data_IF_178656264233
#
_entry.id   IF_178656264233
#
_cell.length_a   1.000
_cell.length_b   1.000
_cell.length_c   1.000
_cell.angle_alpha   90.00
_cell.angle_beta   90.00
_cell.angle_gamma   90.00
#
_symmetry.space_group_name_H-M   'P 1'
#
loop_
_entity.id
_entity.type
_entity.pdbx_description
1 polymer ?
#
# COMPACT_ATOMS: atom_id res chain seq x y z
N UNK A 1 -25.51 -36.46 -6.53
CA UNK A 1 -24.28 -37.08 -7.56
C UNK A 1 -24.34 -36.25 -8.24
N UNK A 2 -24.17 -34.94 -8.62
CA UNK A 2 -23.98 -34.17 -9.51
C UNK A 2 -22.99 -32.67 -9.25
N UNK A 3 -22.78 -32.77 -7.93
CA UNK A 3 -21.38 -32.08 -7.22
C UNK A 3 -20.26 -32.34 -7.39
N UNK A 4 -19.96 -33.89 -7.30
CA UNK A 4 -18.56 -34.74 -7.83
C UNK A 4 -18.17 -34.72 -9.01
N UNK A 5 -19.35 -34.83 -10.28
CA UNK A 5 -19.17 -34.53 -11.67
C UNK A 5 -18.19 -32.56 -12.12
N UNK A 6 -18.96 -32.10 -11.41
CA UNK A 6 -18.38 -30.59 -11.69
C UNK A 6 -17.06 -30.11 -10.62
N UNK A 7 -16.36 -30.59 -9.61
CA UNK A 7 -15.41 -31.12 -8.99
C UNK A 7 -14.41 -31.74 -9.93
N UNK A 8 -14.56 -33.04 -10.33
CA UNK A 8 -13.74 -33.78 -11.52
C UNK A 8 -13.28 -32.82 -12.51
N UNK A 9 -14.58 -32.56 -12.79
CA UNK A 9 -14.46 -31.78 -14.52
C UNK A 9 -13.05 -30.12 -14.31
N UNK A 10 -13.42 -29.45 -12.63
CA UNK A 10 -12.45 -28.87 -12.51
C UNK A 10 -10.91 -28.80 -12.19
N UNK A 11 -11.17 -29.73 -11.46
CA UNK A 11 -9.59 -30.80 -10.73
C UNK A 11 -9.23 -30.90 -12.83
N UNK A 12 -9.68 -31.71 -13.76
CA UNK A 12 -9.13 -31.98 -15.19
C UNK A 12 -8.57 -30.57 -15.71
N UNK A 13 -9.35 -29.45 -15.45
CA UNK A 13 -8.94 -28.10 -16.42
C UNK A 13 -7.93 -27.74 -15.33
N UNK A 14 -7.83 -27.72 -14.37
CA UNK A 14 -6.89 -27.17 -13.56
C UNK A 14 -5.02 -28.26 -13.95
N UNK A 15 -5.62 -29.52 -13.94
CA UNK A 15 -4.55 -30.59 -14.12
C UNK A 15 -3.90 -29.85 -15.39
N UNK A 16 -4.68 -29.65 -16.54
CA UNK A 16 -4.18 -29.70 -17.80
C UNK A 16 -3.33 -27.88 -17.92
N UNK A 17 -4.35 -27.14 -17.28
CA UNK A 17 -3.51 -25.95 -17.47
C UNK A 17 -1.83 -25.94 -16.14
N UNK A 18 -1.92 -26.91 -15.54
CA UNK A 18 -0.48 -26.76 -14.91
C UNK A 18 0.41 -27.60 -15.94
N UNK A 19 -0.03 -28.67 -16.69
CA UNK A 19 1.26 -29.26 -17.57
C UNK A 19 1.01 -28.10 -18.71
N UNK A 20 0.39 -27.31 -19.11
CA UNK A 20 1.01 -26.28 -19.98
C UNK A 20 1.63 -25.34 -19.47
N UNK A 21 2.22 -25.05 -18.42
CA UNK A 21 3.40 -24.33 -17.86
C UNK A 21 4.34 -24.45 -18.79
N UNK A 22 5.26 -23.57 -19.47
CA UNK A 22 6.54 -23.96 -20.12
C UNK A 22 7.34 -23.19 -19.56
N UNK A 23 7.35 -23.06 -18.46
CA UNK A 23 8.42 -22.62 -17.22
C UNK A 23 8.43 -21.74 -16.00
N UNK A 24 9.23 -22.08 -15.60
CA UNK A 24 9.19 -21.72 -13.92
C UNK A 24 7.87 -20.67 -13.50
N UNK A 25 8.45 -19.65 -14.14
CA UNK A 25 7.51 -18.48 -13.94
C UNK A 25 6.41 -18.54 -13.99
N UNK A 26 5.65 -19.10 -15.16
CA UNK A 26 4.23 -19.46 -15.83
C UNK A 26 3.97 -20.58 -14.47
N UNK A 27 4.84 -21.67 -13.69
CA UNK A 27 4.32 -22.28 -13.17
C UNK A 27 4.12 -22.23 -11.50
N UNK A 28 4.77 -21.26 -11.30
CA UNK A 28 4.94 -20.11 -9.87
C UNK A 28 3.48 -19.44 -9.96
N UNK A 29 3.20 -18.48 -11.05
CA UNK A 29 2.53 -17.50 -11.06
C UNK A 29 0.87 -18.44 -11.41
N UNK A 30 0.92 -19.49 -11.45
CA UNK A 30 -0.46 -20.32 -11.92
C UNK A 30 -0.68 -20.71 -10.23
N UNK A 31 0.19 -21.38 -9.59
CA UNK A 31 0.15 -21.76 -8.70
C UNK A 31 -0.47 -20.43 -7.01
N UNK A 32 0.39 -19.30 -7.77
CA UNK A 32 -0.07 -18.48 -6.63
C UNK A 32 -1.35 -17.61 -7.08
N UNK A 33 -1.80 -17.42 -8.13
CA UNK A 33 -2.90 -17.01 -8.37
C UNK A 33 -4.01 -17.70 -7.59
N UNK A 34 -3.59 -19.19 -7.53
CA UNK A 34 -5.05 -20.04 -6.84
C UNK A 34 -4.51 -20.15 -5.29
N UNK A 35 -3.57 -20.07 -5.09
CA UNK A 35 -2.91 -20.42 -3.39
C UNK A 35 -3.14 -18.98 -2.68
N UNK A 36 -2.68 -17.69 -3.60
CA UNK A 36 -2.71 -16.66 -2.34
C UNK A 36 -4.35 -16.63 -2.22
N UNK A 37 -4.22 -16.35 -1.24
CA UNK A 37 -6.15 -15.39 -0.75
C UNK A 37 -5.64 -14.01 -1.35
N UNK A 38 -6.43 -13.81 -2.68
CA UNK A 38 -6.27 -11.78 -3.02
C UNK A 38 -6.92 -11.57 -1.73
N UNK A 39 -5.55 -10.48 -1.74
CA UNK A 39 -5.69 -9.89 -0.73
C UNK A 39 -7.31 -9.23 -0.83
N UNK A 40 -8.14 -9.15 0.22
CA UNK A 40 -9.19 -8.73 0.60
C UNK A 40 -9.34 -7.01 0.54
N UNK A 41 -10.08 -6.65 -0.25
CA UNK A 41 -10.30 -5.11 -0.18
C UNK A 41 -10.15 -4.79 1.42
N UNK A 42 -8.47 -3.76 2.18
CA UNK A 42 -9.50 -3.69 3.62
C UNK A 42 -10.70 -3.16 3.57
N UNK A 43 -11.38 -3.59 4.56
CA UNK A 43 -13.18 -2.98 4.89
C UNK A 43 -12.49 -1.63 5.78
N UNK A 44 -11.98 -1.53 5.77
CA UNK A 44 -11.02 -0.09 6.52
C UNK A 44 -10.71 1.07 5.21
N UNK A 45 -11.49 2.38 6.01
CA UNK A 45 -11.43 3.50 5.22
C UNK A 45 -10.25 4.02 5.86
N UNK A 46 -10.23 5.10 4.84
CA UNK A 46 -8.37 5.79 5.55
C UNK A 46 -8.74 6.35 7.03
N UNK A 47 -10.19 7.21 7.35
CA UNK A 47 -10.46 7.53 8.32
C UNK A 47 -11.15 6.55 9.29
N UNK A 48 -11.05 5.51 9.54
CA UNK A 48 -11.29 4.51 10.49
C UNK A 48 -9.58 3.96 11.07
N UNK A 49 -8.64 3.77 10.09
CA UNK A 49 -7.03 4.08 10.41
C UNK A 49 -6.62 5.17 11.25
N UNK A 50 -7.15 6.31 10.90
CA UNK A 50 -6.85 7.51 11.19
C UNK A 50 -7.21 7.40 12.50
N UNK A 51 -8.54 7.12 13.16
CA UNK A 51 -9.32 6.93 14.98
C UNK A 51 -8.50 6.18 15.09
N UNK A 52 -7.63 4.70 14.69
CA UNK A 52 -6.99 3.58 15.68
C UNK A 52 -5.79 4.30 15.64
N UNK A 53 -5.04 4.84 14.78
CA UNK A 53 -4.04 5.70 15.15
C UNK A 53 -4.26 6.09 16.18
N UNK A 54 -5.11 7.47 15.99
CA UNK A 54 -4.97 8.18 17.15
C UNK A 54 -5.12 7.92 18.56
N UNK A 55 -6.16 6.73 18.88
CA UNK A 55 -6.28 5.95 19.95
C UNK A 55 -5.61 4.79 20.45
N UNK A 56 -4.29 4.84 19.46
CA UNK A 56 -2.92 3.91 20.43
C UNK A 56 -1.80 4.48 20.44
N UNK A 57 -1.88 6.14 19.55
CA UNK A 57 -1.10 7.43 20.24
C UNK A 57 -1.39 8.10 21.12
N UNK A 58 -0.67 7.37 22.35
CA UNK A 58 -0.58 7.25 23.75
C UNK A 58 -0.69 8.85 24.15
N UNK A 59 -1.29 9.58 23.62
CA UNK A 59 -1.53 11.44 23.55
C UNK A 59 -1.38 11.51 25.00
N UNK A 60 -0.76 12.04 26.58
CA UNK A 60 -1.44 12.12 27.54
C UNK A 60 -2.73 13.58 27.34
N UNK A 61 -3.57 12.89 28.27
CA UNK A 61 -4.50 14.06 28.11
C UNK A 61 -4.56 15.28 28.68
N UNK A 62 -3.29 14.65 29.89
CA UNK A 62 -2.64 16.37 30.55
C UNK A 62 -1.57 16.34 29.87
N UNK A 63 -0.88 17.24 29.56
CA UNK A 63 0.39 17.44 29.10
C UNK A 63 1.28 17.67 30.71
N UNK A 64 2.54 16.91 30.80
CA UNK A 64 2.85 16.71 32.10
C UNK A 64 3.18 18.01 32.44
N UNK A 65 3.49 18.39 33.78
CA UNK A 65 3.47 19.71 34.20
C UNK A 65 5.36 19.99 33.87
N UNK A 66 6.20 19.13 33.60
CA UNK A 66 7.61 19.23 33.75
C UNK A 66 7.60 19.52 31.80
N UNK A 67 6.27 19.73 31.31
CA UNK A 67 6.74 19.79 29.85
C UNK A 67 6.08 21.56 29.38
N UNK A 68 7.01 22.40 28.47
CA UNK A 68 6.67 24.22 28.51
C UNK A 68 5.75 23.89 27.62
N UNK A 69 4.34 23.89 28.08
CA UNK A 69 3.21 24.34 26.79
C UNK A 69 3.24 25.40 25.70
N UNK A 70 4.40 26.20 26.04
CA UNK A 70 4.12 27.17 25.25
C UNK A 70 5.47 26.66 24.27
N UNK A 71 6.58 26.46 24.34
CA UNK A 71 7.19 25.63 23.23
C UNK A 71 6.44 24.52 22.53
N UNK A 72 5.38 23.44 23.34
CA UNK A 72 4.52 22.75 22.77
C UNK A 72 4.02 23.29 21.57
N UNK A 73 2.89 24.63 22.08
CA UNK A 73 1.96 25.21 21.05
C UNK A 73 3.26 26.00 19.71
N UNK A 74 4.01 26.44 20.19
CA UNK A 74 5.19 27.01 19.09
C UNK A 74 5.43 26.04 17.96
N UNK A 75 6.33 24.75 18.52
CA UNK A 75 6.18 23.42 18.00
C UNK A 75 5.29 23.17 17.17
N UNK A 76 3.81 23.18 17.53
CA UNK A 76 2.59 22.60 16.93
C UNK A 76 2.48 23.48 15.38
N UNK A 77 2.77 24.56 15.71
CA UNK A 77 2.35 26.10 15.18
C UNK A 77 3.25 26.02 13.98
N UNK A 78 4.89 25.53 14.14
CA UNK A 78 5.80 25.58 13.25
C UNK A 78 5.80 24.13 12.39
N UNK A 79 5.14 23.05 12.90
CA UNK A 79 5.14 21.47 12.15
C UNK A 79 3.88 21.80 11.24
N UNK A 80 2.63 22.80 11.61
CA UNK A 80 1.73 22.68 10.82
C UNK A 80 2.29 23.76 9.59
N UNK A 81 3.47 25.10 10.27
CA UNK A 81 3.50 25.74 8.83
C UNK A 81 4.90 25.03 7.88
N UNK A 82 5.55 23.94 8.35
CA UNK A 82 6.49 23.13 7.11
C UNK A 82 5.72 22.53 6.62
N UNK A 83 4.76 21.98 6.81
CA UNK A 83 3.89 21.28 5.68
C UNK A 83 3.78 21.88 4.53
N UNK A 84 3.66 23.34 4.37
CA UNK A 84 3.71 24.15 3.07
C UNK A 84 5.07 23.63 2.23
N UNK A 85 5.65 23.44 2.84
CA UNK A 85 7.11 23.55 2.03
C UNK A 85 8.17 22.38 2.23
N UNK A 86 7.96 21.20 1.54
CA UNK A 86 8.81 19.79 1.84
C UNK A 86 9.66 19.41 1.03
N UNK A 87 10.22 20.41 -0.04
CA UNK A 87 10.94 21.17 -0.72
C UNK A 87 12.28 20.86 -0.42
N UNK A 88 13.50 19.61 -0.32
CA UNK A 88 14.19 19.55 0.65
C UNK A 88 15.66 21.18 -0.37
N UNK A 89 15.57 21.95 0.92
CA UNK A 89 16.93 22.99 0.43
C UNK A 89 17.91 22.22 0.83
N UNK A 90 18.75 21.56 1.48
CA UNK A 90 19.31 20.53 2.28
C UNK A 90 20.86 20.65 0.98
N UNK A 91 21.78 20.99 0.85
CA UNK A 91 22.51 20.80 0.08
C UNK A 91 22.89 19.61 -0.49
N UNK A 92 22.40 18.34 0.21
CA UNK A 92 22.60 17.45 -0.09
C UNK A 92 21.33 16.49 -0.94
N UNK A 93 20.13 17.08 -0.80
CA UNK A 93 18.84 16.93 -1.11
C UNK A 93 18.39 15.34 -1.18
N UNK A 94 18.41 15.07 0.56
CA UNK A 94 18.02 13.96 1.55
C UNK A 94 16.71 14.12 1.48
N UNK A 95 15.80 15.04 1.23
CA UNK A 95 14.07 14.48 1.30
C UNK A 95 13.85 15.05 -0.30
N UNK A 96 12.96 14.18 -0.93
CA UNK A 96 11.99 13.59 -2.22
C UNK A 96 11.95 15.11 -2.77
N UNK A 97 12.51 15.62 -3.84
CA UNK A 97 12.20 16.56 -4.58
C UNK A 97 10.33 16.72 -4.62
N UNK A 98 10.20 17.97 -4.54
CA UNK A 98 8.58 17.94 -5.28
C UNK A 98 8.09 17.21 -6.45
N UNK A 99 6.87 16.09 -5.95
CA UNK A 99 6.77 15.47 -7.05
C UNK A 99 5.48 16.13 -8.19
N UNK A 100 5.63 16.41 -9.14
CA UNK A 100 5.16 17.50 -10.11
C UNK A 100 4.45 16.31 -10.74
N UNK A 101 3.28 16.94 -11.60
CA UNK A 101 1.87 16.53 -12.67
C UNK A 101 2.97 15.57 -13.32
N UNK A 102 3.53 16.19 -14.00
CA UNK A 102 4.61 15.04 -15.03
C UNK A 102 5.46 13.81 -14.36
N UNK A 103 5.75 13.94 -13.29
CA UNK A 103 5.99 12.89 -12.49
C UNK A 103 4.71 11.50 -12.27
N UNK A 104 3.76 12.44 -12.04
CA UNK A 104 2.72 11.65 -11.86
C UNK A 104 2.09 10.74 -13.13
N UNK A 105 2.21 11.29 -14.15
CA UNK A 105 1.44 11.00 -15.43
C UNK A 105 2.86 9.79 -15.94
N UNK A 106 4.19 10.20 -15.62
CA UNK A 106 5.28 9.42 -16.02
C UNK A 106 4.95 8.11 -15.25
N UNK A 107 5.01 8.20 -14.52
CA UNK A 107 4.69 6.78 -13.25
C UNK A 107 3.40 6.31 -13.49
N UNK A 108 2.13 6.80 -13.92
CA UNK A 108 1.29 6.30 -14.29
C UNK A 108 1.61 5.33 -15.63
N UNK A 109 2.52 5.83 -16.97
CA UNK A 109 2.78 5.23 -17.80
C UNK A 109 3.46 4.37 -17.42
N UNK A 110 4.41 4.16 -16.54
CA UNK A 110 5.54 3.15 -15.95
C UNK A 110 4.83 1.85 -15.37
N UNK A 111 3.43 2.80 -14.59
CA UNK A 111 3.08 0.96 -14.08
C UNK A 111 1.77 0.99 -15.22
N UNK A 112 1.39 1.51 -15.85
CA UNK A 112 0.50 0.80 -16.90
C UNK A 112 1.46 -0.13 -18.38
N UNK A 113 2.96 -0.01 -18.24
CA UNK A 113 3.78 -0.46 -19.05
C UNK A 113 4.47 -1.69 -18.55
N UNK A 114 4.80 -1.46 -16.87
CA UNK A 114 5.63 -2.70 -15.73
C UNK A 114 4.31 -3.29 -14.88
N UNK A 115 3.23 -2.73 -14.73
CA UNK A 115 2.34 -3.11 -13.66
C UNK A 115 1.96 -4.61 -14.45
N UNK A 116 2.06 -5.32 -13.20
CA UNK A 116 1.33 -6.80 -13.18
C UNK A 116 -0.13 -6.92 -13.40
N UNK A 117 -1.22 -6.05 -14.27
CA UNK A 117 -2.15 -6.59 -14.58
C UNK A 117 -1.94 -7.00 -16.24
N UNK A 118 -1.16 -7.14 -16.69
CA UNK A 118 -0.52 -7.20 -18.03
C UNK A 118 -0.19 -8.95 -18.17
N UNK A 119 -0.90 -9.93 -17.04
CA UNK A 119 -0.71 -11.35 -17.30
C UNK A 119 -1.95 -11.60 -16.61
#
# INVERSE_FOLDING_TARGET
HRGRAKVHALQAGLRKQLLECTNNKEFWDFVRKRTDPRPKKSKVTVTQLATDFEARLNYPKVSPSSFNDDLLKFNARMARDLSGDLADRSPRQSCTREITMEDIEWMKRHIKEHGIDTA
#
